data_IF_991775030455
#
_entry.id   IF_991775030455
#
_cell.length_a   1.000
_cell.length_b   1.000
_cell.length_c   1.000
_cell.angle_alpha   90.00
_cell.angle_beta   90.00
_cell.angle_gamma   90.00
#
_symmetry.space_group_name_H-M   'P 1'
#
loop_
_entity.id
_entity.type
_entity.pdbx_description
1 polymer ?
#
# COMPACT_ATOMS: atom_id res chain seq x y z
N UNK A 1 -46.00 -49.34 -0.53
CA UNK A 1 -44.79 -49.02 -0.73
C UNK A 1 -44.68 -48.39 -1.60
N UNK A 2 -43.84 -47.38 -0.57
CA UNK A 2 -43.07 -45.67 -0.50
C UNK A 2 -42.10 -45.45 -2.07
N UNK A 3 -41.89 -44.50 -2.33
CA UNK A 3 -41.14 -43.98 -3.46
C UNK A 3 -39.62 -43.58 -2.89
N UNK A 4 -38.48 -44.18 -2.84
CA UNK A 4 -37.69 -43.60 -2.37
C UNK A 4 -37.15 -42.19 -3.49
N UNK A 5 -37.21 -40.96 -2.88
CA UNK A 5 -36.50 -40.01 -3.79
C UNK A 5 -35.06 -40.14 -3.30
N UNK A 6 -33.81 -40.64 -4.40
CA UNK A 6 -32.74 -40.35 -4.08
C UNK A 6 -32.67 -38.42 -4.09
N UNK A 7 -31.87 -37.44 -3.63
CA UNK A 7 -31.17 -36.59 -4.26
C UNK A 7 -29.66 -36.61 -4.73
N UNK A 8 -29.92 -35.88 -6.45
CA UNK A 8 -28.47 -36.00 -7.23
C UNK A 8 -28.17 -34.75 -6.67
N UNK A 9 -27.06 -34.79 -6.02
CA UNK A 9 -25.79 -33.96 -5.63
C UNK A 9 -24.96 -33.31 -6.74
N UNK A 10 -24.77 -32.54 -7.48
CA UNK A 10 -24.02 -32.54 -8.56
C UNK A 10 -23.18 -31.42 -8.16
N UNK A 11 -22.28 -31.93 -7.56
CA UNK A 11 -21.11 -30.73 -7.30
C UNK A 11 -20.65 -30.37 -8.17
N UNK A 12 -20.39 -29.07 -8.54
CA UNK A 12 -19.79 -27.83 -9.33
C UNK A 12 -19.18 -27.51 -9.03
N UNK A 13 -17.36 -28.62 -9.32
CA UNK A 13 -16.43 -28.10 -9.37
C UNK A 13 -16.08 -26.69 -10.48
N UNK A 14 -15.72 -25.71 -9.25
CA UNK A 14 -15.37 -24.21 -10.50
C UNK A 14 -13.93 -24.93 -10.41
N UNK A 15 -13.85 -25.07 -11.72
CA UNK A 15 -11.87 -25.49 -11.78
C UNK A 15 -11.99 -23.81 -12.13
N UNK A 16 -11.09 -23.25 -11.29
CA UNK A 16 -10.63 -21.42 -11.36
C UNK A 16 -9.17 -22.03 -12.13
N UNK A 17 -9.45 -21.71 -13.64
CA UNK A 17 -8.76 -21.25 -14.53
C UNK A 17 -7.49 -20.21 -14.25
N UNK A 18 -6.41 -21.20 -13.74
CA UNK A 18 -5.28 -20.19 -13.86
C UNK A 18 -5.33 -19.66 -14.74
N UNK A 19 -5.17 -18.07 -14.66
CA UNK A 19 -4.86 -17.08 -15.30
C UNK A 19 -3.45 -17.26 -15.77
N UNK A 20 -2.53 -18.22 -16.56
CA UNK A 20 -1.47 -18.06 -16.86
C UNK A 20 -1.49 -17.12 -17.85
N UNK A 21 -0.04 -15.68 -16.68
CA UNK A 21 0.09 -14.67 -17.30
C UNK A 21 0.83 -14.08 -18.64
N UNK A 22 1.62 -13.80 -18.99
CA UNK A 22 2.17 -12.99 -20.56
C UNK A 22 2.87 -13.95 -20.63
N UNK A 23 2.80 -14.83 -22.05
CA UNK A 23 3.31 -15.83 -22.81
C UNK A 23 5.19 -15.09 -23.21
N UNK A 24 5.02 -13.98 -23.93
CA UNK A 24 6.01 -13.45 -24.34
C UNK A 24 5.74 -11.79 -24.13
N UNK A 25 7.10 -11.18 -23.83
CA UNK A 25 7.40 -9.94 -23.21
C UNK A 25 8.08 -9.09 -24.07
N UNK A 26 7.63 -8.07 -24.47
CA UNK A 26 8.24 -6.79 -25.30
C UNK A 26 8.90 -6.23 -24.33
N UNK A 27 10.42 -6.11 -24.64
CA UNK A 27 11.24 -5.39 -24.44
C UNK A 27 12.05 -4.40 -25.18
N UNK A 28 13.08 -3.87 -24.36
CA UNK A 28 13.91 -2.60 -25.21
C UNK A 28 15.36 -2.90 -24.90
N UNK A 29 16.15 -3.51 -25.95
CA UNK A 29 17.65 -3.50 -25.94
C UNK A 29 18.34 -1.95 -25.96
N UNK A 30 18.63 -1.41 -24.60
CA UNK A 30 19.57 -0.14 -24.32
C UNK A 30 20.93 -0.93 -25.08
N UNK A 31 21.81 0.22 -25.70
CA UNK A 31 23.23 0.34 -26.26
C UNK A 31 23.37 1.75 -26.05
N UNK A 32 24.51 1.98 -25.47
CA UNK A 32 25.32 3.22 -25.73
C UNK A 32 25.85 3.47 -27.30
N UNK A 33 25.17 4.28 -27.49
CA UNK A 33 25.97 4.90 -29.26
C UNK A 33 26.94 5.69 -29.02
N UNK A 34 27.61 5.66 -28.56
CA UNK A 34 28.61 6.67 -27.98
C UNK A 34 28.51 8.24 -27.22
N UNK A 35 28.90 8.77 -27.12
CA UNK A 35 28.69 10.75 -26.82
C UNK A 35 27.41 10.60 -25.56
N UNK A 36 27.36 10.03 -25.24
CA UNK A 36 26.22 9.94 -24.17
C UNK A 36 24.87 9.39 -24.49
N UNK A 37 25.03 9.23 -25.52
CA UNK A 37 23.55 8.71 -26.68
C UNK A 37 23.02 7.46 -26.21
N UNK A 38 21.76 7.03 -25.70
CA UNK A 38 21.19 6.09 -25.72
C UNK A 38 20.38 5.74 -26.85
N UNK A 39 20.46 3.82 -27.57
CA UNK A 39 19.68 3.95 -28.59
C UNK A 39 18.64 2.73 -27.86
N UNK A 40 17.73 2.55 -28.44
CA UNK A 40 16.39 1.19 -28.38
C UNK A 40 16.60 0.82 -29.65
N UNK A 41 16.70 -0.54 -29.17
CA UNK A 41 16.31 -1.67 -30.32
C UNK A 41 14.84 -3.09 -29.72
N UNK A 42 14.01 -3.11 -30.66
CA UNK A 42 12.95 -3.77 -29.83
C UNK A 42 14.11 -5.41 -29.55
N UNK A 43 13.33 -5.78 -29.09
CA UNK A 43 13.43 -7.08 -28.74
C UNK A 43 12.48 -7.92 -27.68
N UNK A 44 12.42 -9.57 -27.54
CA UNK A 44 11.73 -10.07 -26.72
C UNK A 44 11.70 -11.25 -26.18
N UNK A 45 11.17 -11.39 -24.78
CA UNK A 45 11.22 -12.78 -24.18
C UNK A 45 10.02 -13.37 -24.39
N UNK A 46 10.73 -14.68 -24.83
CA UNK A 46 9.78 -15.38 -24.83
C UNK A 46 9.57 -16.57 -23.47
N UNK A 47 8.89 -16.27 -22.63
CA UNK A 47 9.10 -17.02 -21.10
C UNK A 47 8.49 -18.74 -21.38
N UNK A 48 7.00 -18.80 -22.20
CA UNK A 48 6.30 -19.93 -22.01
C UNK A 48 5.62 -20.22 -23.11
N UNK A 49 6.17 -21.69 -23.65
CA UNK A 49 5.77 -22.26 -25.07
C UNK A 49 4.64 -23.23 -25.11
N UNK A 50 3.81 -23.08 -26.08
CA UNK A 50 2.49 -23.99 -26.13
C UNK A 50 3.27 -25.29 -26.70
N UNK A 51 2.62 -26.67 -26.87
CA UNK A 51 2.70 -27.31 -27.52
C UNK A 51 2.27 -26.90 -29.36
N UNK A 52 3.84 -26.82 -29.87
CA UNK A 52 4.20 -26.26 -31.31
C UNK A 52 5.87 -25.68 -31.31
N UNK A 53 6.10 -25.04 -32.68
CA UNK A 53 6.67 -24.18 -32.71
C UNK A 53 7.15 -22.88 -32.19
N UNK A 54 8.06 -22.15 -31.86
CA UNK A 54 8.03 -20.77 -31.77
C UNK A 54 7.33 -19.64 -32.52
N UNK A 55 6.46 -18.95 -32.13
CA UNK A 55 5.87 -17.79 -32.98
C UNK A 55 7.05 -17.30 -33.86
N UNK A 56 7.18 -17.31 -34.79
CA UNK A 56 7.94 -16.40 -35.68
C UNK A 56 7.87 -14.85 -35.12
N UNK A 57 9.35 -14.17 -35.16
CA UNK A 57 9.05 -12.83 -35.50
C UNK A 57 10.09 -11.76 -35.84
N UNK A 58 9.34 -11.64 -37.50
CA UNK A 58 10.67 -11.67 -38.60
C UNK A 58 10.95 -9.87 -38.11
N UNK A 59 10.09 -9.16 -37.62
CA UNK A 59 10.54 -8.10 -36.87
C UNK A 59 11.69 -7.90 -35.76
N UNK A 60 12.24 -8.69 -35.55
CA UNK A 60 13.47 -9.07 -34.60
C UNK A 60 14.46 -9.44 -34.95
N UNK A 61 15.60 -9.01 -34.82
CA UNK A 61 16.65 -9.82 -34.50
C UNK A 61 16.88 -10.87 -34.27
N UNK A 62 17.24 -11.67 -34.66
CA UNK A 62 17.28 -13.53 -34.00
C UNK A 62 17.74 -13.32 -32.45
N UNK A 63 18.96 -12.54 -32.59
CA UNK A 63 20.03 -12.54 -30.97
C UNK A 63 19.15 -11.44 -29.88
N UNK A 64 18.16 -10.74 -30.51
CA UNK A 64 16.91 -10.31 -29.50
C UNK A 64 15.78 -10.36 -29.26
N UNK A 65 15.66 -12.37 -29.96
CA UNK A 65 14.16 -12.75 -29.70
C UNK A 65 14.73 -13.83 -28.62
N UNK A 66 14.62 -14.16 -27.48
CA UNK A 66 15.24 -14.85 -26.55
C UNK A 66 14.00 -15.98 -25.99
N UNK A 67 14.64 -17.47 -26.40
CA UNK A 67 13.87 -18.14 -24.65
C UNK A 67 14.50 -18.14 -23.60
N UNK A 68 13.86 -18.47 -23.10
CA UNK A 68 14.14 -18.23 -21.60
C UNK A 68 14.10 -19.32 -20.91
N UNK A 69 15.16 -20.08 -20.96
CA UNK A 69 15.70 -21.30 -19.79
C UNK A 69 15.54 -20.65 -18.42
N UNK A 70 14.53 -21.07 -17.70
CA UNK A 70 14.87 -20.54 -16.21
C UNK A 70 14.68 -21.84 -14.97
N UNK A 71 15.83 -22.40 -14.42
CA UNK A 71 15.78 -23.77 -13.71
C UNK A 71 15.58 -23.06 -12.87
N UNK A 72 15.80 -21.91 -11.60
CA UNK A 72 15.43 -21.81 -10.52
C UNK A 72 13.56 -21.21 -10.55
N UNK A 73 13.21 -21.03 -11.52
CA UNK A 73 11.64 -21.05 -11.73
C UNK A 73 11.42 -19.28 -11.01
N UNK A 74 12.13 -18.41 -10.68
CA UNK A 74 11.59 -17.49 -9.94
C UNK A 74 10.94 -16.45 -11.35
N UNK A 75 12.02 -16.21 -12.15
CA UNK A 75 11.59 -15.43 -13.34
C UNK A 75 9.82 -15.97 -13.67
N UNK A 76 9.83 -17.24 -13.65
CA UNK A 76 8.39 -17.78 -14.81
C UNK A 76 7.77 -17.40 -13.22
N UNK A 77 7.56 -17.81 -12.19
CA UNK A 77 6.75 -17.79 -11.18
C UNK A 77 6.39 -16.55 -11.18
N UNK A 78 7.56 -15.06 -11.19
CA UNK A 78 6.35 -14.10 -11.31
C UNK A 78 5.54 -13.44 -11.81
N UNK A 79 5.46 -14.15 -13.24
CA UNK A 79 4.61 -14.08 -14.51
C UNK A 79 3.33 -14.94 -14.47
N UNK A 80 3.45 -16.20 -13.56
CA UNK A 80 2.33 -17.24 -13.48
C UNK A 80 1.34 -16.15 -12.40
N UNK A 81 2.02 -15.05 -11.39
CA UNK A 81 1.42 -14.47 -10.19
C UNK A 81 0.69 -13.64 -11.68
N UNK A 82 0.90 -12.76 -12.25
CA UNK A 82 0.64 -12.08 -12.81
C UNK A 82 -0.85 -11.40 -12.87
N UNK A 83 -1.84 -10.56 -12.93
CA UNK A 83 -3.35 -10.53 -13.48
C UNK A 83 -3.57 -10.28 -14.94
N UNK A 84 -4.60 -10.96 -15.59
CA UNK A 84 -4.64 -10.68 -16.70
C UNK A 84 -4.94 -9.66 -17.58
N UNK A 85 -5.87 -8.49 -16.57
CA UNK A 85 -6.21 -7.08 -16.73
C UNK A 85 -5.10 -5.99 -16.68
N UNK A 86 -3.63 -6.13 -16.15
CA UNK A 86 -2.78 -5.47 -15.93
C UNK A 86 -2.25 -5.22 -17.21
N UNK A 87 -1.56 -4.04 -17.66
CA UNK A 87 -0.93 -3.84 -19.12
C UNK A 87 0.64 -4.29 -18.55
N UNK A 88 1.23 -5.06 -19.60
CA UNK A 88 2.67 -5.41 -19.59
C UNK A 88 3.54 -4.68 -18.92
N UNK A 89 4.26 -5.06 -17.79
CA UNK A 89 5.55 -4.73 -17.27
C UNK A 89 6.57 -3.93 -18.58
N UNK A 90 6.99 -2.60 -17.74
CA UNK A 90 8.37 -1.76 -18.53
C UNK A 90 9.44 -3.30 -18.80
N UNK A 91 10.14 -3.26 -19.81
CA UNK A 91 10.84 -4.45 -19.71
C UNK A 91 12.32 -3.35 -20.16
N UNK A 92 13.18 -3.64 -20.04
CA UNK A 92 14.54 -3.28 -20.54
C UNK A 92 15.68 -4.06 -20.61
N UNK A 93 16.40 -4.20 -21.66
CA UNK A 93 17.29 -5.25 -21.97
C UNK A 93 18.66 -4.50 -21.83
N UNK A 94 20.08 -5.17 -21.29
CA UNK A 94 21.26 -4.14 -21.45
C UNK A 94 22.11 -5.69 -21.50
N UNK A 95 23.66 -5.14 -21.97
CA UNK A 95 24.62 -5.96 -21.75
C UNK A 95 25.11 -5.69 -20.70
N UNK A 96 25.75 -6.77 -19.98
CA UNK A 96 25.89 -7.33 -18.76
C UNK A 96 27.40 -7.75 -19.09
N UNK A 97 28.33 -7.77 -18.07
CA UNK A 97 29.74 -7.81 -17.84
C UNK A 97 30.16 -7.89 -16.96
N UNK A 98 30.48 -9.72 -16.02
CA UNK A 98 30.74 -10.21 -14.86
C UNK A 98 31.59 -9.17 -14.08
N UNK A 99 31.90 -8.65 -13.26
CA UNK A 99 33.02 -8.13 -12.49
C UNK A 99 32.70 -8.15 -10.89
N UNK A 100 33.91 -7.63 -10.35
CA UNK A 100 33.57 -8.14 -8.98
C UNK A 100 33.07 -6.64 -8.49
N UNK A 101 32.47 -6.99 -7.35
CA UNK A 101 31.70 -5.86 -6.61
C UNK A 101 32.68 -4.49 -5.90
N UNK A 102 32.13 -3.48 -6.23
CA UNK A 102 33.08 -2.51 -6.16
C UNK A 102 33.36 -1.63 -4.75
N UNK A 103 32.30 -2.32 -3.86
CA UNK A 103 32.17 -2.14 -2.10
C UNK A 103 33.25 -3.07 -1.64
N UNK A 104 34.28 -2.22 -0.57
CA UNK A 104 34.90 -2.98 0.02
C UNK A 104 34.65 -4.07 0.81
N UNK A 105 33.65 -3.59 2.08
CA UNK A 105 33.14 -4.60 2.14
C UNK A 105 32.16 -6.35 1.86
N UNK A 106 32.09 -6.06 0.18
CA UNK A 106 31.73 -7.48 -0.37
C UNK A 106 33.15 -7.92 -1.41
N UNK A 107 34.42 -7.42 -0.73
CA UNK A 107 35.40 -8.09 -1.40
C UNK A 107 35.44 -9.69 -0.94
N UNK A 108 35.51 -10.27 0.05
CA UNK A 108 35.54 -11.56 0.96
C UNK A 108 34.44 -12.46 -0.66
N UNK A 109 33.84 -12.24 -1.39
CA UNK A 109 32.84 -12.63 -1.73
C UNK A 109 33.50 -13.33 -3.07
N UNK A 110 35.08 -12.65 -3.59
CA UNK A 110 36.04 -12.78 -4.45
C UNK A 110 37.37 -12.95 -4.26
N UNK A 111 37.57 -14.10 -3.59
CA UNK A 111 39.15 -13.66 -2.99
C UNK A 111 40.04 -14.31 -4.14
N UNK A 112 39.54 -14.83 -4.88
CA UNK A 112 40.76 -14.94 -6.73
C UNK A 112 41.01 -13.98 -6.85
N UNK A 113 41.75 -13.63 -7.48
CA UNK A 113 42.78 -12.86 -8.26
C UNK A 113 42.57 -12.82 -9.96
N UNK A 114 41.64 -13.65 -10.17
CA UNK A 114 41.64 -14.14 -11.60
C UNK A 114 39.92 -14.28 -11.62
N UNK A 115 39.61 -13.79 -12.78
CA UNK A 115 38.16 -14.40 -13.19
C UNK A 115 37.95 -15.57 -13.70
N UNK A 116 36.31 -16.82 -13.04
CA UNK A 116 36.47 -17.79 -13.12
C UNK A 116 35.93 -18.19 -14.55
N UNK A 117 36.56 -19.00 -15.69
CA UNK A 117 35.99 -19.09 -16.97
C UNK A 117 34.59 -19.89 -16.76
N UNK A 118 33.86 -20.14 -15.55
CA UNK A 118 32.38 -20.62 -15.97
C UNK A 118 31.67 -19.86 -15.92
N UNK A 119 32.33 -17.91 -16.06
CA UNK A 119 31.25 -16.97 -16.52
C UNK A 119 31.83 -16.51 -17.65
N UNK A 120 32.66 -17.21 -19.04
CA UNK A 120 32.75 -17.02 -20.15
C UNK A 120 31.61 -16.76 -20.83
N UNK A 121 31.76 -16.14 -21.88
CA UNK A 121 30.26 -15.92 -22.70
C UNK A 121 29.64 -14.73 -22.79
N UNK A 122 28.48 -14.76 -23.41
CA UNK A 122 27.67 -13.17 -23.43
C UNK A 122 26.33 -13.27 -22.50
N UNK A 123 26.25 -11.82 -21.83
CA UNK A 123 25.58 -11.71 -20.60
C UNK A 123 25.14 -10.65 -21.07
N UNK A 124 23.33 -10.68 -20.65
CA UNK A 124 22.46 -9.77 -20.70
C UNK A 124 21.59 -9.50 -19.50
N UNK A 125 21.42 -8.05 -19.06
CA UNK A 125 20.61 -8.19 -17.60
C UNK A 125 19.12 -7.24 -18.59
N UNK A 126 18.01 -8.20 -18.00
CA UNK A 126 16.33 -7.68 -17.94
C UNK A 126 16.07 -7.15 -16.48
N UNK A 127 15.82 -6.17 -16.75
CA UNK A 127 15.16 -4.75 -15.91
C UNK A 127 13.58 -4.95 -16.08
N UNK A 128 12.97 -5.58 -15.13
CA UNK A 128 11.23 -5.58 -15.35
C UNK A 128 10.42 -4.27 -14.37
N UNK A 129 9.76 -3.49 -14.78
CA UNK A 129 9.42 -2.60 -13.31
C UNK A 129 8.05 -2.60 -14.33
N UNK A 130 6.77 -2.53 -13.08
CA UNK A 130 5.63 -3.11 -13.03
C UNK A 130 4.67 -2.38 -11.71
N UNK A 131 3.58 -1.87 -11.40
CA UNK A 131 3.09 -1.63 -10.11
C UNK A 131 2.66 -3.38 -9.37
N UNK A 132 3.13 -4.27 -9.73
CA UNK A 132 3.12 -5.48 -9.45
C UNK A 132 4.10 -6.34 -8.67
N UNK A 133 5.19 -6.25 -9.76
CA UNK A 133 6.50 -6.42 -9.07
C UNK A 133 7.31 -5.54 -9.69
N UNK A 134 8.61 -5.80 -9.43
CA UNK A 134 10.25 -5.59 -9.81
C UNK A 134 10.90 -6.28 -9.55
N UNK A 135 11.93 -6.77 -10.89
CA UNK A 135 12.84 -8.03 -11.18
C UNK A 135 13.84 -7.70 -11.70
N UNK A 136 14.92 -7.69 -11.42
CA UNK A 136 16.27 -7.77 -12.40
C UNK A 136 16.49 -9.43 -12.44
N UNK A 137 16.98 -9.82 -13.53
CA UNK A 137 17.67 -11.46 -13.96
C UNK A 137 18.79 -11.48 -15.15
N UNK A 138 19.80 -11.61 -14.46
CA UNK A 138 20.98 -12.36 -15.46
C UNK A 138 20.30 -13.11 -16.07
N UNK A 139 20.86 -13.45 -17.37
CA UNK A 139 20.47 -13.81 -18.45
C UNK A 139 21.68 -14.41 -19.15
N UNK A 140 22.20 -15.99 -19.27
CA UNK A 140 23.50 -15.74 -19.97
C UNK A 140 23.14 -16.79 -21.34
N UNK A 141 23.89 -15.95 -22.58
CA UNK A 141 23.17 -16.68 -23.41
C UNK A 141 23.81 -18.19 -24.23
N UNK A 142 23.30 -18.99 -24.59
CA UNK A 142 24.01 -19.82 -24.90
C UNK A 142 24.44 -20.36 -26.03
N UNK A 143 25.85 -20.23 -26.70
CA UNK A 143 26.61 -20.06 -27.88
C UNK A 143 26.21 -21.82 -28.35
N UNK A 144 25.69 -22.00 -29.62
CA UNK A 144 25.44 -23.26 -29.73
C UNK A 144 26.69 -24.42 -30.22
N UNK A 145 26.92 -25.15 -30.02
CA UNK A 145 27.44 -26.86 -30.72
C UNK A 145 26.11 -27.28 -31.23
N UNK A 146 25.47 -26.98 -32.30
CA UNK A 146 24.55 -27.90 -33.11
C UNK A 146 24.90 -29.17 -33.60
N UNK A 147 25.08 -30.55 -33.34
CA UNK A 147 25.17 -31.81 -34.48
C UNK A 147 23.83 -32.20 -34.56
N UNK A 148 22.93 -31.76 -35.69
CA UNK A 148 21.73 -32.34 -36.41
C UNK A 148 21.21 -31.29 -37.12
N UNK A 149 20.69 -31.57 -38.01
CA UNK A 149 19.93 -30.44 -39.05
C UNK A 149 18.50 -30.88 -38.70
N UNK A 150 17.52 -30.33 -38.42
CA UNK A 150 16.22 -30.20 -37.92
C UNK A 150 15.59 -29.29 -39.15
N UNK A 151 14.56 -28.88 -39.69
CA UNK A 151 13.55 -27.88 -40.86
C UNK A 151 13.87 -26.85 -39.78
N UNK A 152 14.10 -25.65 -40.40
CA UNK A 152 14.38 -24.05 -40.00
C UNK A 152 13.52 -23.94 -38.85
N UNK A 153 13.85 -23.84 -37.84
CA UNK A 153 13.76 -23.44 -36.85
C UNK A 153 13.70 -22.20 -36.77
N UNK A 154 12.20 -21.27 -36.19
CA UNK A 154 12.42 -19.64 -36.04
C UNK A 154 13.24 -19.34 -35.61
N UNK A 155 14.54 -18.45 -36.35
CA UNK A 155 15.45 -17.97 -35.30
C UNK A 155 15.47 -17.21 -34.20
N UNK A 156 15.42 -17.89 -33.15
CA UNK A 156 15.12 -17.47 -31.77
C UNK A 156 16.83 -18.05 -30.53
N UNK A 157 17.07 -17.30 -30.06
CA UNK A 157 18.63 -17.59 -28.83
C UNK A 157 18.00 -17.90 -27.86
N UNK A 158 18.81 -18.87 -27.42
CA UNK A 158 18.54 -19.49 -25.87
C UNK A 158 19.54 -18.70 -25.34
N UNK A 159 18.66 -18.75 -23.94
CA UNK A 159 18.86 -17.97 -22.71
C UNK A 159 18.70 -18.75 -21.49
N UNK A 160 19.86 -18.55 -20.66
CA UNK A 160 19.21 -19.51 -19.42
C UNK A 160 19.51 -18.53 -18.32
N UNK A 161 18.79 -18.17 -17.35
CA UNK A 161 18.15 -17.17 -16.27
C UNK A 161 19.16 -17.62 -15.20
N UNK A 162 20.06 -16.94 -14.77
CA UNK A 162 21.45 -17.78 -13.77
C UNK A 162 21.66 -16.75 -12.43
N UNK A 163 20.84 -15.70 -12.10
CA UNK A 163 20.25 -15.02 -11.08
C UNK A 163 19.26 -14.15 -11.23
N UNK A 164 18.43 -13.84 -10.63
CA UNK A 164 16.95 -13.54 -10.76
C UNK A 164 17.19 -12.41 -9.26
N UNK A 165 16.49 -11.69 -9.03
CA UNK A 165 16.10 -10.37 -7.63
C UNK A 165 15.01 -10.56 -8.21
N UNK A 166 13.62 -10.39 -7.02
CA UNK A 166 12.55 -10.01 -7.51
C UNK A 166 12.19 -9.48 -6.01
N UNK A 167 11.09 -8.29 -6.50
CA UNK A 167 10.38 -7.80 -5.39
C UNK A 167 8.81 -7.75 -5.70
N UNK A 168 7.85 -8.14 -4.71
CA UNK A 168 6.35 -8.62 -5.32
C UNK A 168 5.60 -7.22 -4.67
N UNK A 169 6.30 -6.38 -3.67
CA UNK A 169 6.18 -5.24 -3.32
C UNK A 169 6.60 -3.54 -3.85
N UNK A 170 6.79 -3.45 -5.42
CA UNK A 170 7.33 -2.30 -5.38
C UNK A 170 7.44 -0.81 -5.20
N UNK A 171 6.23 -0.53 -4.53
CA UNK A 171 5.37 0.62 -4.18
C UNK A 171 4.54 0.01 -2.78
N UNK A 172 5.52 0.43 -1.72
CA UNK A 172 4.71 -0.49 -0.56
C UNK A 172 4.20 1.18 -0.08
N UNK A 173 3.21 0.89 0.57
CA UNK A 173 2.18 1.78 1.21
C UNK A 173 2.09 1.62 2.43
N UNK A 174 3.23 2.38 3.54
CA UNK A 174 3.07 2.20 5.07
C UNK A 174 2.31 2.87 5.62
N UNK A 175 1.84 2.65 6.86
CA UNK A 175 1.11 3.86 8.00
C UNK A 175 2.38 4.55 8.44
N UNK A 176 2.21 5.95 8.76
CA UNK A 176 3.64 6.34 9.91
C UNK A 176 3.36 5.60 10.89
N UNK A 177 4.87 5.86 11.46
CA UNK A 177 5.31 5.06 12.42
C UNK A 177 4.87 3.47 12.83
N UNK A 178 4.49 3.13 11.62
CA UNK A 178 4.88 1.07 11.74
C UNK A 178 6.10 0.51 11.08
N UNK A 179 6.59 -0.36 11.60
CA UNK A 179 7.56 -1.01 11.17
C UNK A 179 6.96 -1.43 9.00
N UNK A 180 7.93 -1.31 8.43
CA UNK A 180 7.54 -1.84 7.22
C UNK A 180 8.75 -3.14 7.10
N UNK A 181 7.61 -3.88 6.17
CA UNK A 181 8.64 -4.95 5.52
C UNK A 181 8.98 -4.84 3.96
N UNK A 182 10.01 -4.67 3.29
CA UNK A 182 10.30 -4.57 2.09
C UNK A 182 10.94 -5.34 1.32
N UNK A 183 10.00 -6.59 0.50
CA UNK A 183 10.11 -8.08 0.22
C UNK A 183 10.88 -7.89 -1.03
N UNK A 184 12.01 -8.75 -0.71
CA UNK A 184 12.97 -8.96 -1.50
C UNK A 184 13.05 -10.49 -1.73
N UNK A 185 13.11 -11.46 -3.02
CA UNK A 185 13.34 -12.55 -3.18
C UNK A 185 14.22 -12.39 -3.93
N UNK A 186 15.38 -13.47 -4.05
CA UNK A 186 16.45 -13.70 -5.18
C UNK A 186 16.35 -15.52 -5.89
N UNK A 187 17.09 -15.61 -6.54
CA UNK A 187 17.38 -17.20 -6.98
C UNK A 187 18.30 -17.40 -7.68
N UNK A 188 19.08 -18.18 -7.44
CA UNK A 188 20.31 -18.37 -8.13
C UNK A 188 21.19 -19.85 -9.00
N UNK A 189 21.14 -20.19 -10.10
CA UNK A 189 21.37 -21.50 -10.89
C UNK A 189 23.16 -21.44 -10.73
N UNK A 190 23.96 -22.08 -9.84
CA UNK A 190 25.41 -22.62 -10.27
C UNK A 190 25.63 -22.85 -11.80
N UNK A 191 26.53 -21.94 -12.15
CA UNK A 191 27.04 -22.70 -13.59
C UNK A 191 27.70 -24.40 -13.57
N UNK A 192 26.53 -24.61 -14.76
CA UNK A 192 26.98 -26.50 -15.05
C UNK A 192 28.48 -26.37 -15.24
N UNK A 193 29.35 -26.30 -15.20
CA UNK A 193 30.84 -26.92 -15.69
C UNK A 193 31.39 -27.73 -14.99
N UNK A 194 32.08 -29.19 -15.39
CA UNK A 194 33.17 -29.97 -14.60
C UNK A 194 33.99 -29.36 -13.51
N UNK A 195 34.39 -28.06 -13.85
CA UNK A 195 35.16 -27.62 -13.03
C UNK A 195 34.58 -27.61 -11.42
N UNK A 196 32.92 -26.94 -11.39
CA UNK A 196 32.81 -26.87 -10.31
C UNK A 196 32.44 -27.99 -9.15
N UNK A 197 32.55 -29.23 -9.44
CA UNK A 197 33.01 -30.26 -8.66
C UNK A 197 33.91 -29.99 -7.95
N UNK A 198 34.63 -28.93 -7.56
CA UNK A 198 35.50 -28.73 -6.71
C UNK A 198 34.88 -27.40 -5.40
N UNK A 199 33.50 -26.85 -6.00
CA UNK A 199 33.10 -26.06 -4.79
C UNK A 199 32.75 -27.03 -3.89
N UNK A 200 32.13 -26.51 -2.38
CA UNK A 200 32.02 -26.88 -1.30
C UNK A 200 30.62 -27.65 -1.74
N UNK A 201 30.04 -28.59 -1.21
CA UNK A 201 28.71 -28.53 -1.71
C UNK A 201 27.60 -27.85 -0.75
N UNK A 202 26.28 -27.50 -1.37
CA UNK A 202 25.49 -26.37 -0.80
C UNK A 202 25.87 -24.51 -1.90
N UNK A 203 25.07 -23.97 -0.73
CA UNK A 203 25.08 -22.44 -1.83
C UNK A 203 25.80 -21.57 -1.39
N UNK A 204 26.17 -21.01 -2.29
CA UNK A 204 27.55 -20.26 -2.12
C UNK A 204 26.92 -19.19 -0.83
N UNK A 205 28.19 -18.59 -0.44
CA UNK A 205 28.14 -16.97 0.02
C UNK A 205 27.38 -15.94 -0.86
N UNK A 206 26.30 -15.38 -0.02
CA UNK A 206 26.36 -14.22 -1.37
C UNK A 206 26.22 -12.76 -0.31
N UNK A 207 26.09 -11.35 -0.60
CA UNK A 207 26.16 -10.35 0.04
C UNK A 207 24.80 -9.38 -0.01
N UNK A 208 23.93 -8.98 0.79
CA UNK A 208 23.02 -8.30 0.39
C UNK A 208 23.36 -6.69 0.87
N UNK A 209 22.83 -5.64 -0.07
CA UNK A 209 22.97 -4.51 0.25
C UNK A 209 21.75 -3.54 0.18
N UNK A 210 21.30 -3.07 0.96
CA UNK A 210 19.70 -2.15 1.08
C UNK A 210 20.48 -0.45 1.25
N UNK A 211 19.92 0.05 -0.22
CA UNK A 211 20.04 1.73 0.43
C UNK A 211 19.11 2.48 -0.28
N UNK A 212 19.43 3.85 0.91
CA UNK A 212 17.54 4.74 0.00
C UNK A 212 18.95 5.95 -0.70
N UNK A 213 18.09 5.90 -1.81
CA UNK A 213 18.24 7.51 -2.74
C UNK A 213 17.44 8.26 -2.79
N UNK A 214 17.90 9.58 -2.27
CA UNK A 214 17.51 10.57 -1.99
C UNK A 214 18.10 11.73 -2.56
N UNK A 215 17.67 12.66 -3.56
CA UNK A 215 18.02 13.73 -4.16
C UNK A 215 19.53 13.23 -4.57
N UNK A 216 19.71 11.98 -5.52
CA UNK A 216 20.84 11.78 -5.83
C UNK A 216 21.96 11.48 -5.20
N UNK A 217 21.93 11.32 -3.82
CA UNK A 217 22.69 10.44 -2.78
C UNK A 217 22.34 9.50 -2.29
N UNK A 218 23.17 8.02 -2.02
CA UNK A 218 22.39 7.24 -2.21
C UNK A 218 23.09 6.65 -0.68
N UNK A 219 22.50 6.63 0.04
CA UNK A 219 22.61 5.94 1.91
C UNK A 219 22.43 4.79 1.88
N UNK A 220 23.53 4.00 2.14
CA UNK A 220 23.45 2.57 2.76
C UNK A 220 22.73 2.48 4.63
N UNK A 221 22.36 1.85 4.49
CA UNK A 221 21.07 1.37 5.63
C UNK A 221 21.54 -0.08 5.70
N UNK A 222 21.56 -0.98 5.04
CA UNK A 222 22.37 -2.38 5.53
C UNK A 222 23.50 -3.29 4.42
N UNK A 223 24.57 -3.52 4.93
CA UNK A 223 24.84 -4.60 4.11
C UNK A 223 25.22 -5.85 5.18
N UNK A 224 25.23 -7.12 4.48
CA UNK A 224 25.63 -8.53 4.85
C UNK A 224 25.97 -9.39 4.03
N UNK A 225 26.72 -10.28 4.30
CA UNK A 225 27.20 -11.60 3.71
C UNK A 225 27.29 -12.66 4.29
N UNK A 226 26.05 -13.08 4.36
CA UNK A 226 25.74 -14.35 4.94
C UNK A 226 26.30 -15.36 4.46
N UNK A 227 27.07 -16.62 4.96
CA UNK A 227 28.15 -17.55 4.77
C UNK A 227 29.97 -17.04 4.90
N UNK A 228 29.84 -15.85 5.25
CA UNK A 228 31.21 -15.29 5.48
C UNK A 228 31.40 -14.49 6.60
N UNK A 229 32.37 -14.44 7.38
CA UNK A 229 32.76 -14.07 8.83
C UNK A 229 33.30 -12.75 8.98
N UNK A 230 33.15 -11.90 7.84
CA UNK A 230 33.76 -10.92 7.44
C UNK A 230 33.03 -9.48 8.20
N UNK A 231 33.74 -7.95 8.32
CA UNK A 231 33.47 -6.99 9.42
C UNK A 231 32.14 -6.28 8.52
N UNK A 232 31.18 -6.19 8.74
CA UNK A 232 30.19 -5.66 8.13
C UNK A 232 29.82 -3.93 8.29
N UNK A 233 29.56 -3.27 7.70
CA UNK A 233 29.47 -1.99 7.60
C UNK A 233 27.97 -1.66 9.03
N UNK A 234 28.15 -1.06 9.89
CA UNK A 234 27.00 -0.39 10.45
C UNK A 234 25.77 -0.39 9.62
N UNK A 235 24.67 -1.18 10.26
CA UNK A 235 23.36 -0.98 10.07
C UNK A 235 22.25 0.53 10.30
N UNK A 236 21.95 1.39 9.74
CA UNK A 236 21.29 2.67 9.95
C UNK A 236 19.43 2.75 10.44
N UNK A 237 19.34 3.50 11.01
CA UNK A 237 18.05 3.85 11.51
C UNK A 237 17.35 2.28 12.03
N UNK A 238 17.91 1.02 12.48
CA UNK A 238 17.12 0.29 13.16
C UNK A 238 16.87 -1.02 12.05
N UNK A 239 17.44 -0.45 10.76
CA UNK A 239 17.41 -1.48 9.65
C UNK A 239 17.82 -2.83 10.08
N UNK A 240 16.73 -4.00 9.97
CA UNK A 240 17.70 -5.72 10.02
C UNK A 240 17.10 -5.78 8.61
N UNK A 241 17.58 -7.57 8.51
CA UNK A 241 16.89 -7.84 7.23
C UNK A 241 16.99 -9.38 7.66
N UNK A 242 16.27 -10.11 6.68
CA UNK A 242 16.13 -11.57 6.71
C UNK A 242 16.86 -12.23 5.72
N UNK A 243 18.20 -12.08 5.63
CA UNK A 243 19.21 -12.42 4.32
C UNK A 243 19.57 -14.01 5.16
N UNK A 244 19.11 -14.88 3.77
CA UNK A 244 19.31 -16.16 4.40
C UNK A 244 19.71 -17.06 2.78
N UNK A 245 19.71 -18.41 2.41
CA UNK A 245 19.15 -18.95 1.50
C UNK A 245 18.02 -19.95 1.99
N UNK A 246 16.88 -20.31 1.40
CA UNK A 246 15.97 -20.62 1.81
C UNK A 246 16.13 -22.47 1.86
N UNK A 247 17.46 -22.83 1.45
CA UNK A 247 17.39 -24.58 1.55
C UNK A 247 19.32 -24.73 1.15
N UNK A 248 19.17 -25.78 1.59
CA UNK A 248 20.68 -26.29 1.26
C UNK A 248 21.20 -27.14 1.20
N UNK A 249 19.80 -27.71 -0.14
CA UNK A 249 20.15 -28.11 -1.09
C UNK A 249 22.09 -28.86 -1.64
N UNK A 250 22.20 -29.61 -2.03
CA UNK A 250 23.79 -29.78 -2.58
C UNK A 250 24.14 -29.38 -3.85
N UNK A 251 23.34 -29.05 -4.73
CA UNK A 251 23.64 -29.00 -6.44
C UNK A 251 22.88 -27.64 -6.76
N UNK A 252 22.06 -26.47 -6.11
CA UNK A 252 21.02 -26.03 -6.25
C UNK A 252 20.22 -26.49 -7.54
N UNK A 253 19.32 -25.83 -8.36
CA UNK A 253 19.22 -24.30 -8.16
C UNK A 253 18.99 -24.04 -6.68
N UNK A 254 19.16 -22.50 -6.06
CA UNK A 254 18.95 -22.15 -4.67
C UNK A 254 17.76 -20.95 -5.05
N UNK A 255 16.92 -20.80 -4.29
CA UNK A 255 16.17 -19.65 -3.45
C UNK A 255 16.70 -19.00 -2.15
N UNK A 256 16.38 -17.68 -2.28
CA UNK A 256 17.00 -16.40 -0.96
C UNK A 256 16.24 -15.33 -0.66
N UNK A 257 15.74 -15.36 0.50
CA UNK A 257 15.29 -14.26 0.89
C UNK A 257 16.22 -13.03 1.25
N UNK A 258 16.21 -11.52 0.96
CA UNK A 258 16.88 -10.57 1.58
C UNK A 258 16.04 -9.16 2.14
N UNK A 259 14.41 -9.75 2.38
CA UNK A 259 13.84 -8.54 2.87
C UNK A 259 14.19 -8.28 3.68
N UNK A 260 14.04 -6.41 3.97
CA UNK A 260 14.31 -6.18 4.87
C UNK A 260 13.28 -5.29 5.77
N UNK A 261 13.39 -5.01 7.23
CA UNK A 261 12.38 -4.39 7.50
C UNK A 261 13.29 -3.21 8.30
N UNK A 262 12.28 -1.93 8.63
CA UNK A 262 12.43 -1.22 8.89
C UNK A 262 11.79 -0.60 9.45
N UNK A 263 12.08 0.07 11.03
CA UNK A 263 11.01 0.14 12.41
C UNK A 263 10.68 1.25 12.19
N UNK A 264 9.50 1.62 13.02
CA UNK A 264 8.64 2.80 13.20
C UNK A 264 8.79 3.69 11.98
N UNK A 265 8.49 3.70 10.93
CA UNK A 265 8.69 4.50 9.25
C UNK A 265 8.30 5.68 9.80
N UNK A 266 9.38 6.89 9.73
CA UNK A 266 9.13 8.70 9.40
C UNK A 266 9.06 8.75 7.94
N UNK A 267 8.37 10.07 7.49
CA UNK A 267 8.43 10.77 6.75
C UNK A 267 9.93 10.92 6.05
N UNK A 268 10.38 11.48 6.32
CA UNK A 268 12.22 11.36 6.52
C UNK A 268 12.92 9.82 5.30
N UNK A 269 12.25 9.37 5.84
CA UNK A 269 12.43 7.84 5.32
C UNK A 269 11.80 7.16 3.74
N UNK A 270 10.81 8.44 3.74
CA UNK A 270 9.90 7.72 2.46
C UNK A 270 11.33 7.78 1.20
N UNK A 271 10.78 7.41 0.00
CA UNK A 271 11.36 8.03 -1.30
C UNK A 271 12.10 6.47 -1.98
N UNK A 272 13.42 6.60 -2.84
CA UNK A 272 13.77 5.13 -3.67
C UNK A 272 14.75 4.42 -2.62
N UNK A 273 14.40 3.17 -2.81
CA UNK A 273 15.12 2.31 -2.17
C UNK A 273 15.42 1.22 -2.91
N UNK A 274 16.98 0.89 -3.09
CA UNK A 274 18.03 -0.24 -4.21
C UNK A 274 18.31 -1.08 -3.24
N UNK A 275 17.71 -2.39 -3.65
CA UNK A 275 18.34 -3.97 -3.27
C UNK A 275 19.01 -4.21 -3.96
N UNK A 276 20.30 -4.96 -3.58
CA UNK A 276 21.21 -5.36 -4.85
C UNK A 276 21.90 -6.94 -3.53
N UNK A 277 21.64 -7.48 -4.88
CA UNK A 277 22.21 -9.08 -4.12
C UNK A 277 23.35 -9.35 -5.07
N UNK A 278 24.52 -9.36 -4.25
CA UNK A 278 26.25 -9.62 -4.27
C UNK A 278 26.09 -11.29 -4.44
N UNK A 279 26.69 -11.59 -5.58
CA UNK A 279 27.13 -13.07 -6.05
C UNK A 279 28.48 -12.68 -6.38
N UNK A 280 29.82 -14.30 -6.35
CA UNK A 280 31.08 -14.02 -7.23
C UNK A 280 30.90 -13.33 -8.48
N UNK A 281 31.37 -12.40 -8.35
CA UNK A 281 31.25 -11.74 -10.14
C UNK A 281 29.57 -11.36 -10.50
N UNK A 282 28.58 -11.58 -9.83
CA UNK A 282 27.49 -11.11 -10.54
C UNK A 282 26.28 -10.52 -9.27
N UNK A 283 25.74 -9.45 -9.80
CA UNK A 283 25.07 -8.71 -9.18
C UNK A 283 24.28 -8.11 -9.93
N UNK A 284 22.24 -8.57 -8.90
CA UNK A 284 21.22 -8.11 -9.87
C UNK A 284 20.78 -7.11 -8.19
N UNK A 285 19.80 -6.08 -9.04
CA UNK A 285 19.21 -4.84 -8.18
C UNK A 285 17.91 -4.50 -9.15
N UNK A 286 17.04 -4.14 -7.58
CA UNK A 286 15.67 -4.35 -7.93
C UNK A 286 15.22 -2.62 -7.13
N UNK A 287 14.47 -1.93 -7.95
CA UNK A 287 14.19 -0.56 -7.00
C UNK A 287 12.65 -0.60 -6.77
N UNK A 288 12.46 -0.17 -5.60
CA UNK A 288 11.22 0.04 -4.93
C UNK A 288 10.90 1.37 -4.56
N UNK A 289 10.14 2.00 -4.22
CA UNK A 289 9.31 3.47 -3.68
C UNK A 289 8.59 2.93 -2.47
N UNK A 290 9.24 3.30 -1.88
CA UNK A 290 8.28 3.41 0.22
C UNK A 290 7.40 4.48 -0.40
N UNK A 291 6.44 5.00 -0.33
CA UNK A 291 5.39 5.93 0.16
C UNK A 291 4.74 5.80 1.97
N UNK A 292 5.32 6.77 2.49
CA UNK A 292 4.37 6.98 3.94
C UNK A 292 3.07 7.51 3.83
N UNK A 293 2.09 7.00 4.37
CA UNK A 293 1.15 7.88 4.54
C UNK A 293 0.12 7.37 6.02
N UNK A 294 -0.46 8.65 6.74
CA UNK A 294 -1.57 8.73 7.81
C UNK A 294 -3.04 9.29 7.57
N UNK A 295 -3.84 8.82 7.91
CA UNK A 295 -5.22 8.92 7.39
C UNK A 295 -5.59 10.18 8.79
N UNK A 296 -6.50 11.42 8.09
CA UNK A 296 -6.39 12.16 8.53
C UNK A 296 -7.67 12.10 10.22
N UNK A 297 -7.67 12.33 11.18
CA UNK A 297 -8.82 12.48 12.30
C UNK A 297 -9.49 14.16 11.93
N UNK A 298 -11.01 13.55 11.67
CA UNK A 298 -11.21 14.95 10.90
C UNK A 298 -12.14 15.24 12.36
N UNK A 299 -12.04 16.25 13.20
CA UNK A 299 -13.32 16.87 14.50
C UNK A 299 -13.64 18.74 14.12
N UNK A 300 -14.97 18.20 14.55
CA UNK A 300 -16.00 19.86 13.95
C UNK A 300 -16.41 20.64 15.49
N UNK A 301 -15.95 21.95 15.51
CA UNK A 301 -15.56 22.46 17.23
C UNK A 301 -16.74 23.81 16.71
N UNK A 302 -17.59 24.54 17.30
CA UNK A 302 -18.23 23.29 18.72
C UNK A 302 -19.13 22.36 17.91
N UNK A 303 -19.00 21.66 18.96
CA UNK A 303 -19.59 20.15 18.30
C UNK A 303 -20.82 19.61 20.25
N UNK A 304 -21.68 18.95 19.76
CA UNK A 304 -22.58 18.57 18.65
C UNK A 304 -23.19 19.35 18.10
N UNK A 305 -23.40 20.85 18.84
CA UNK A 305 -24.86 21.47 18.82
C UNK A 305 -24.37 23.04 18.87
N UNK A 306 -24.51 23.74 17.96
CA UNK A 306 -24.77 25.00 17.93
C UNK A 306 -25.65 26.04 18.19
N UNK A 307 -25.97 27.40 18.68
CA UNK A 307 -27.21 28.26 18.91
C UNK A 307 -26.69 29.07 18.46
N UNK A 308 -28.41 30.11 17.40
CA UNK A 308 -27.86 31.40 17.23
C UNK A 308 -29.26 31.73 17.54
N UNK A 309 -29.19 33.51 17.66
CA UNK A 309 -30.88 33.67 17.61
C UNK A 309 -31.11 33.93 15.98
N UNK A 310 -32.39 34.28 15.27
CA UNK A 310 -33.18 34.68 14.60
C UNK A 310 -32.47 35.98 14.38
N UNK A 311 -31.72 36.22 12.85
CA UNK A 311 -30.85 37.20 12.14
C UNK A 311 -29.66 37.46 12.33
N UNK A 312 -28.93 36.44 13.62
CA UNK A 312 -27.52 36.48 13.76
C UNK A 312 -26.92 35.42 13.15
N UNK A 313 -25.43 35.69 13.05
CA UNK A 313 -24.83 34.75 12.07
C UNK A 313 -24.35 33.60 13.71
N UNK A 314 -24.21 32.12 13.20
CA UNK A 314 -23.75 31.10 13.94
C UNK A 314 -22.49 31.23 14.49
N UNK A 315 -21.68 31.16 15.28
CA UNK A 315 -20.57 30.88 16.15
C UNK A 315 -19.53 30.58 14.32
N UNK A 316 -18.73 31.22 14.30
CA UNK A 316 -17.41 30.31 13.42
C UNK A 316 -17.02 28.53 13.69
N UNK A 317 -17.26 27.70 12.96
CA UNK A 317 -17.37 26.51 12.88
C UNK A 317 -15.66 26.48 12.89
N UNK A 318 -15.24 25.28 13.35
CA UNK A 318 -13.33 25.19 13.04
C UNK A 318 -13.87 23.87 12.75
N UNK A 319 -13.16 23.53 11.76
CA UNK A 319 -13.15 22.07 10.98
C UNK A 319 -11.39 21.29 11.19
N UNK A 320 -10.64 20.75 12.63
CA UNK A 320 -10.10 20.34 12.73
C UNK A 320 -9.06 19.02 11.86
N UNK A 321 -8.59 18.77 11.19
CA UNK A 321 -8.05 18.25 10.39
C UNK A 321 -6.93 17.60 11.12
N UNK A 322 -6.63 16.37 11.56
CA UNK A 322 -5.24 16.36 12.55
C UNK A 322 -4.52 14.97 11.88
N UNK A 323 -3.67 15.42 12.33
CA UNK A 323 -2.36 14.22 12.04
C UNK A 323 -2.46 13.39 11.02
N UNK A 324 -2.05 14.29 10.18
CA UNK A 324 -2.58 13.49 8.23
C UNK A 324 -1.15 13.78 7.53
N UNK A 325 -1.19 12.44 6.91
CA UNK A 325 -0.02 12.41 5.70
C UNK A 325 -0.15 11.84 4.46
N UNK A 326 0.26 12.47 3.22
CA UNK A 326 0.72 13.36 3.18
C UNK A 326 0.58 14.89 3.39
N UNK A 327 0.76 16.18 2.76
CA UNK A 327 0.03 17.17 2.73
C UNK A 327 -0.31 17.38 1.91
N UNK A 328 -0.09 16.59 0.12
CA UNK A 328 -0.88 16.97 -0.81
C UNK A 328 -2.38 16.32 -1.12
N UNK A 329 -2.60 16.91 -1.70
CA UNK A 329 -3.88 16.23 -2.34
C UNK A 329 -4.88 16.61 -0.93
N UNK A 330 -5.00 17.01 0.11
CA UNK A 330 -6.11 17.18 1.15
C UNK A 330 -7.29 18.40 0.45
N UNK A 331 -8.21 17.68 0.30
CA UNK A 331 -9.24 19.22 0.05
C UNK A 331 -10.72 18.98 1.48
N UNK A 332 -11.03 20.51 1.57
CA UNK A 332 -11.78 20.65 2.39
C UNK A 332 -13.44 21.34 1.47
N UNK A 333 -14.36 20.44 2.01
CA UNK A 333 -15.61 20.93 1.42
C UNK A 333 -16.25 21.09 3.09
N UNK A 334 -17.32 22.34 2.49
CA UNK A 334 -17.99 22.64 3.75
C UNK A 334 -19.63 22.61 3.33
N UNK A 335 -20.70 21.62 3.49
CA UNK A 335 -21.50 21.30 3.57
C UNK A 335 -23.04 21.63 4.49
N UNK A 336 -24.34 22.03 3.90
CA UNK A 336 -25.11 21.68 5.18
C UNK A 336 -26.33 20.96 4.17
N UNK A 337 -27.25 20.78 5.36
CA UNK A 337 -28.56 19.83 5.16
C UNK A 337 -29.45 20.42 5.88
N UNK A 338 -30.58 20.87 5.61
CA UNK A 338 -31.74 21.68 5.99
C UNK A 338 -32.46 20.70 6.48
N UNK A 339 -32.61 19.67 6.79
CA UNK A 339 -33.74 18.46 7.72
C UNK A 339 -32.99 16.73 7.52
N UNK A 340 -33.72 16.05 7.74
CA UNK A 340 -33.27 14.58 7.82
C UNK A 340 -33.30 13.79 6.31
N UNK A 341 -34.34 14.18 5.18
CA UNK A 341 -33.98 13.67 4.22
C UNK A 341 -33.50 14.44 2.98
N UNK A 342 -33.03 15.97 3.50
CA UNK A 342 -32.40 16.78 2.43
C UNK A 342 -31.02 15.96 1.55
N UNK A 343 -30.63 16.82 0.85
CA UNK A 343 -29.25 16.21 0.27
C UNK A 343 -28.11 17.73 0.58
N UNK A 344 -27.22 17.11 0.97
CA UNK A 344 -25.82 17.94 1.76
C UNK A 344 -25.59 18.96 0.25
N UNK A 345 -25.66 20.22 0.47
CA UNK A 345 -25.56 21.02 -0.45
C UNK A 345 -24.81 22.08 0.25
N UNK A 346 -23.61 22.77 -0.61
CA UNK A 346 -22.60 23.65 -0.32
C UNK A 346 -22.96 24.51 0.69
N UNK A 347 -22.10 24.68 1.34
CA UNK A 347 -22.60 25.58 2.90
C UNK A 347 -22.03 27.26 2.12
N UNK A 348 -22.84 28.12 2.05
CA UNK A 348 -22.71 28.98 2.48
C UNK A 348 -21.93 30.23 3.57
N UNK A 349 -20.92 31.30 3.37
CA UNK A 349 -20.28 32.11 4.09
C UNK A 349 -18.79 32.51 3.41
N UNK A 350 -18.21 32.96 4.92
CA UNK A 350 -16.72 33.06 4.52
C UNK A 350 -16.34 31.62 5.05
N UNK A 351 -14.67 31.40 4.11
CA UNK A 351 -14.02 30.11 4.61
C UNK A 351 -12.59 30.30 4.08
N UNK A 352 -11.84 30.17 5.22
CA UNK A 352 -10.29 29.75 5.00
C UNK A 352 -9.78 28.66 5.41
N UNK A 353 -8.61 28.83 5.56
CA UNK A 353 -7.56 27.46 5.46
C UNK A 353 -6.67 28.06 6.67
N UNK A 354 -6.31 27.20 7.61
CA UNK A 354 -4.77 27.61 8.48
C UNK A 354 -3.77 27.20 8.02
N UNK A 355 -2.52 27.50 8.16
CA UNK A 355 -1.62 27.21 7.60
C UNK A 355 -1.18 25.93 8.20
N UNK A 356 -0.50 25.07 7.58
CA UNK A 356 -0.01 23.93 7.63
C UNK A 356 0.56 23.94 9.42
N UNK A 357 0.32 22.76 10.29
CA UNK A 357 1.21 22.59 11.48
C UNK A 357 2.07 21.54 11.19
N UNK A 358 3.22 21.48 11.61
CA UNK A 358 4.18 20.61 11.47
C UNK A 358 3.77 19.82 13.10
N UNK A 359 3.97 18.56 13.20
CA UNK A 359 4.45 17.65 14.44
C UNK A 359 5.69 17.12 14.38
N UNK A 360 6.77 16.56 15.80
CA UNK A 360 7.75 15.89 15.57
C UNK A 360 7.65 14.71 15.07
N UNK A 361 6.42 13.91 14.73
CA UNK A 361 6.36 12.45 14.19
C UNK A 361 5.90 12.78 12.62
N UNK A 362 6.41 14.06 12.13
CA UNK A 362 6.40 14.17 10.37
C UNK A 362 5.15 14.37 9.67
N UNK A 363 3.72 13.95 10.21
CA UNK A 363 2.68 14.44 10.23
C UNK A 363 2.13 15.94 10.30
N UNK A 364 1.23 16.35 9.83
CA UNK A 364 0.71 17.37 9.35
C UNK A 364 -1.04 17.77 10.04
N UNK A 365 -1.32 19.28 10.57
CA UNK A 365 -2.17 19.09 10.50
C UNK A 365 -2.88 20.50 9.99
N UNK A 366 -3.86 20.88 9.78
CA UNK A 366 -4.87 22.14 9.63
C UNK A 366 -6.13 22.21 9.58
N UNK A 367 -6.44 23.41 10.06
CA UNK A 367 -8.00 23.63 10.66
C UNK A 367 -8.22 24.50 9.08
N UNK A 368 -9.95 23.66 9.00
CA UNK A 368 -10.65 24.53 8.06
C UNK A 368 -11.41 25.81 9.05
N UNK A 369 -11.78 26.45 8.22
CA UNK A 369 -12.54 27.58 9.73
C UNK A 369 -13.66 28.17 8.32
N UNK A 370 -15.19 28.09 9.02
CA UNK A 370 -16.63 28.59 7.87
C UNK A 370 -17.05 29.59 9.08
N UNK A 371 -17.51 30.80 8.31
CA UNK A 371 -18.31 31.85 9.59
C UNK A 371 -19.37 31.61 8.64
N UNK A 372 -20.48 30.82 9.22
CA UNK A 372 -22.14 31.22 8.33
C UNK A 372 -22.53 31.84 8.22
N UNK A 373 -23.51 32.08 7.25
CA UNK A 373 -24.44 33.45 6.91
C UNK A 373 -25.59 33.25 8.02
N UNK A 374 -25.76 34.71 8.40
CA UNK A 374 -27.13 34.67 9.45
C UNK A 374 -28.45 33.93 9.05
N UNK A 375 -29.04 33.20 10.39
CA UNK A 375 -29.91 32.39 10.45
C UNK A 375 -31.40 32.58 10.80
N UNK A 376 -31.91 32.00 9.85
CA UNK A 376 -33.57 32.10 10.17
C UNK A 376 -34.50 31.23 10.24
N UNK A 377 -35.66 30.93 10.88
CA UNK A 377 -36.30 29.89 11.76
C UNK A 377 -36.48 28.77 10.94
N UNK A 378 -36.38 28.94 9.69
CA UNK A 378 -36.28 27.75 8.32
C UNK A 378 -34.77 26.69 8.50
N UNK A 379 -33.84 27.77 9.45
CA UNK A 379 -32.22 26.62 9.40
C UNK A 379 -32.44 25.60 10.87
N UNK A 380 -33.45 25.66 11.44
CA UNK A 380 -33.44 25.08 12.70
C UNK A 380 -33.15 23.53 12.42
N UNK A 381 -32.79 23.00 13.17
CA UNK A 381 -32.18 21.53 13.01
C UNK A 381 -31.34 21.57 11.23
N UNK A 382 -31.06 22.11 10.63
CA UNK A 382 -29.74 21.93 10.07
C UNK A 382 -28.76 21.63 10.58
N UNK A 383 -28.03 20.25 9.69
CA UNK A 383 -26.41 20.10 9.86
C UNK A 383 -25.42 20.41 9.13
N UNK A 384 -24.57 21.36 9.67
CA UNK A 384 -23.21 21.63 8.92
C UNK A 384 -22.34 20.76 9.02
N UNK A 385 -21.73 20.32 7.69
CA UNK A 385 -20.49 19.06 7.73
C UNK A 385 -19.64 19.77 7.09
N UNK A 386 -18.02 19.13 7.87
CA UNK A 386 -17.06 19.50 6.93
C UNK A 386 -16.67 18.40 6.36
N UNK A 387 -16.59 18.06 5.22
CA UNK A 387 -16.09 16.68 4.19
C UNK A 387 -14.90 17.32 3.70
N UNK A 388 -13.87 16.20 4.47
CA UNK A 388 -12.46 16.40 4.15
C UNK A 388 -12.11 14.98 2.89
N UNK A 389 -11.20 15.27 2.00
CA UNK A 389 -11.15 14.09 1.03
C UNK A 389 -9.39 14.25 1.25
N UNK A 390 -8.83 13.05 0.96
CA UNK A 390 -7.55 12.81 1.14
C UNK A 390 -7.34 11.53 0.43
N UNK A 391 -5.93 11.86 -0.24
CA UNK A 391 -6.12 10.06 -1.19
C UNK A 391 -5.38 8.70 0.05
N UNK A 392 -5.61 8.84 1.20
CA UNK A 392 -5.78 7.72 2.32
C UNK A 392 -7.03 7.90 2.76
N UNK A 393 -7.96 8.08 2.31
CA UNK A 393 -9.19 8.00 2.57
C UNK A 393 -10.22 7.39 1.43
N UNK A 394 -11.21 6.90 1.61
CA UNK A 394 -12.12 6.94 0.40
C UNK A 394 -12.90 7.61 0.13
N UNK A 395 -13.41 7.21 -1.86
CA UNK A 395 -14.18 8.41 -2.29
C UNK A 395 -14.75 9.04 -2.07
N UNK A 396 -15.46 8.61 -0.96
CA UNK A 396 -16.45 9.87 -0.19
C UNK A 396 -15.83 10.73 0.88
N UNK A 397 -14.68 10.80 0.95
CA UNK A 397 -13.69 11.31 2.00
C UNK A 397 -14.21 11.08 3.69
N UNK A 398 -14.43 11.71 4.47
CA UNK A 398 -14.66 12.05 5.84
C UNK A 398 -15.32 12.97 6.36
N UNK A 399 -16.31 13.16 7.05
CA UNK A 399 -17.05 14.19 7.79
C UNK A 399 -17.33 13.89 9.26
N UNK A 400 -17.24 15.25 9.71
CA UNK A 400 -17.84 15.57 10.72
C UNK A 400 -19.19 16.76 10.80
N UNK A 401 -19.76 16.35 11.49
CA UNK A 401 -21.52 17.10 11.53
C UNK A 401 -21.43 17.83 12.99
N UNK A 402 -22.04 18.82 12.82
CA UNK A 402 -22.85 19.84 14.13
C UNK A 402 -24.54 19.75 13.70
N UNK A 403 -25.68 19.91 14.75
CA UNK A 403 -26.72 20.64 14.39
C UNK A 403 -26.95 21.95 14.77
N UNK A 404 -27.43 22.73 13.92
CA UNK A 404 -27.66 23.89 14.51
C UNK A 404 -29.56 23.90 15.13
N UNK A 405 -29.22 25.05 16.23
CA UNK A 405 -30.36 25.28 16.62
C UNK A 405 -30.68 26.39 16.57
N UNK A 406 -31.90 27.18 16.46
CA UNK A 406 -32.33 28.81 16.28
C UNK A 406 -33.15 28.90 17.55
N UNK A 407 -32.36 29.85 18.45
CA UNK A 407 -33.25 30.44 19.49
C UNK A 407 -34.82 30.72 19.41
N UNK A 408 -35.31 30.34 20.79
CA UNK A 408 -36.78 30.80 20.77
C UNK A 408 -37.60 29.81 19.80
N UNK A 409 -37.56 28.70 18.96
CA UNK A 409 -38.00 27.89 18.13
C UNK A 409 -38.47 26.17 18.75
N UNK A 410 -37.53 26.34 20.12
CA UNK A 410 -37.54 24.98 20.50
C UNK A 410 -39.26 25.08 21.48
N UNK A 411 -39.90 24.42 21.30
CA UNK A 411 -41.17 24.19 22.25
C UNK A 411 -41.02 23.41 23.57
N UNK A 412 -41.73 23.26 24.91
CA UNK A 412 -41.46 22.53 25.78
C UNK A 412 -40.98 21.21 25.14
N UNK A 413 -40.26 20.45 25.51
CA UNK A 413 -40.37 19.19 25.87
C UNK A 413 -41.27 18.58 26.21
N UNK A 414 -41.73 17.02 25.42
CA UNK A 414 -42.70 16.13 25.78
C UNK A 414 -42.64 15.55 27.68
N UNK A 415 -40.95 16.00 28.43
CA UNK A 415 -40.73 15.43 29.21
C UNK A 415 -41.16 17.06 30.18
N UNK A 416 -40.84 18.26 29.50
CA UNK A 416 -41.31 19.47 30.11
C UNK A 416 -42.78 19.44 30.32
N UNK A 417 -43.77 18.82 29.57
CA UNK A 417 -44.90 18.98 28.82
C UNK A 417 -45.35 18.17 30.23
N UNK A 418 -44.78 16.76 30.08
CA UNK A 418 -45.06 15.62 31.29
C UNK A 418 -45.13 16.52 32.71
N UNK A 419 -43.77 17.30 32.98
CA UNK A 419 -43.26 17.53 34.13
C UNK A 419 -44.37 18.93 34.85
N UNK A 420 -44.82 19.25 33.71
CA UNK A 420 -46.40 20.84 33.86
C UNK A 420 -47.33 19.82 34.15
N UNK A 421 -47.72 18.81 34.02
CA UNK A 421 -48.57 17.89 33.53
C UNK A 421 -49.23 17.47 35.23
N UNK A 422 -47.84 16.55 35.92
CA UNK A 422 -47.20 15.76 36.76
C UNK A 422 -47.56 16.56 38.06
N UNK A 423 -47.20 18.09 37.91
CA UNK A 423 -47.02 19.41 39.00
C UNK A 423 -48.63 19.83 38.74
N UNK A 424 -49.75 19.93 38.07
CA UNK A 424 -50.54 20.48 38.05
C UNK A 424 -51.27 19.27 39.32
N UNK A 425 -51.55 18.10 38.67
CA UNK A 425 -51.80 17.24 39.13
C UNK A 425 -51.78 16.77 41.00
N UNK A 426 -50.40 17.64 41.24
CA UNK A 426 -50.18 17.35 42.82
C UNK A 426 -50.53 18.29 43.28
N UNK A 427 -50.66 19.86 42.13
CA UNK A 427 -51.21 21.03 43.19
C UNK A 427 -52.71 20.88 43.24
N UNK A 428 -53.30 20.30 41.97
CA UNK A 428 -54.60 20.12 42.20
C UNK A 428 -55.42 19.03 43.34
N UNK A 429 -54.28 18.15 43.67
CA UNK A 429 -54.27 16.94 44.73
C UNK A 429 -54.12 17.70 45.71
N UNK A 430 -53.46 18.50 46.46
CA UNK A 430 -53.16 19.41 47.46
C UNK A 430 -54.09 20.17 47.81
N UNK A 431 -54.67 20.90 46.88
CA UNK A 431 -55.30 22.24 47.03
C UNK A 431 -56.91 20.87 47.93
N UNK A 432 -57.47 20.38 46.60
CA UNK A 432 -58.41 19.28 47.16
C UNK A 432 -58.35 19.19 48.35
N UNK A 433 -56.95 18.18 48.89
CA UNK A 433 -56.87 17.86 50.21
C UNK A 433 -56.97 18.57 51.29
N UNK A 434 -56.31 20.25 51.22
CA UNK A 434 -56.44 21.19 51.85
C UNK A 434 -58.20 21.89 51.90
N UNK A 435 -58.50 21.61 50.73
CA UNK A 435 -60.26 21.70 51.10
C UNK A 435 -60.99 21.18 51.91
N UNK A 436 -60.86 19.73 51.85
CA UNK A 436 -61.61 18.63 52.57
C UNK A 436 -61.24 19.13 54.07
N UNK A 437 -59.59 19.04 53.99
CA UNK A 437 -59.56 19.29 56.00
C UNK A 437 -59.75 20.27 56.06
N UNK A 438 -60.49 21.59 55.59
CA UNK A 438 -60.97 22.76 55.89
C UNK A 438 -62.49 22.59 56.05
N UNK A 439 -63.07 21.61 54.97
CA UNK A 439 -64.84 21.66 55.16
C UNK A 439 -65.02 20.34 56.44
N UNK A 440 -64.14 19.42 56.87
CA UNK A 440 -64.21 18.63 57.92
C UNK A 440 -64.01 19.96 59.00
N UNK A 441 -62.84 20.61 59.14
CA UNK A 441 -63.34 21.48 60.27
C UNK A 441 -63.95 22.21 60.53
N UNK A 442 -64.75 22.69 59.14
CA UNK A 442 -65.74 23.46 59.40
C UNK A 442 -67.21 22.74 60.03
N UNK A 443 -67.33 21.30 59.79
CA UNK A 443 -68.31 20.42 59.89
C UNK A 443 -68.30 19.95 61.31
N UNK A 444 -66.82 19.71 61.88
CA UNK A 444 -66.81 19.23 63.39
C UNK A 444 -66.89 20.91 64.17
N UNK A 445 -66.61 22.12 63.59
CA UNK A 445 -67.23 23.18 64.45
C UNK A 445 -68.71 22.96 64.42
N UNK A 446 -69.78 22.67 63.59
CA UNK A 446 -70.61 23.08 63.96
C UNK A 446 -71.47 22.14 64.49
N UNK A 447 -70.60 20.58 64.49
CA UNK A 447 -71.36 19.38 65.77
C UNK A 447 -70.88 19.83 66.78
N UNK A 448 -70.04 20.50 67.29
CA UNK A 448 -69.79 21.18 68.62
C UNK A 448 -70.93 22.30 69.34
N UNK A 449 -71.30 22.94 68.40
CA UNK A 449 -72.34 24.04 68.21
C UNK A 449 -73.74 23.58 68.81
N UNK A 450 -74.11 22.61 68.19
CA UNK A 450 -75.29 21.91 68.39
C UNK A 450 -75.59 20.62 69.50
N UNK A 451 -74.53 20.28 69.73
CA UNK A 451 -74.58 19.57 71.60
C UNK A 451 -74.16 20.30 72.38
N UNK A 452 -74.41 21.74 72.74
CA UNK A 452 -74.62 22.50 73.44
C UNK A 452 -75.58 23.24 73.60
N UNK A 453 -76.73 22.50 73.22
CA UNK A 453 -78.33 23.55 73.32
C UNK A 453 -79.42 22.74 74.08
#
# INVERSE_FOLDING_TARGET
MKPLYLPLTVALALVTAVSAGPAVIECWMVEDAGGGRLTKKPAALLLRQGPGTPPPRPDLEPELYLKVHDPAGALQAAFRRYPSDTPAPHCELSSYVPLPASANWARGLTPEQSCPRSLDGTWLMVSMSSPIFSLSSLLRLQSEPQPEPQPEPALITLATAVLTVLTHTPTPRIQLGQDVLLDLNFAYMPPSSEAATSLAPGPPPFGLEWRRQHLGKGHLLLAATPGLGEQMPAAQEGAVAFAAWDDDEPWGPWTGNGTLQLPAVQPFQEGTYLATVHLPYLQGQVTLELAVQKPPKVSLMPAPLVWAAPGEAPPELLCHVSHFYPSEGLEVKWEVRGGPEGSFQKAEGQRWLSALRHHSDGSVSLSAHLQPVPVTAKHHGARYACRVHHPTLPALGRSAEVTLEVAGLSGPSLEDGVGLFLSAFLLLGLIKALGWAAAYKSTLKDSKEKKAQ
#
